data_IF_166261098880
#
_entry.id   IF_166261098880
#
_cell.length_a   1.000
_cell.length_b   1.000
_cell.length_c   1.000
_cell.angle_alpha   90.00
_cell.angle_beta   90.00
_cell.angle_gamma   90.00
#
_symmetry.space_group_name_H-M   'P 1'
#
loop_
_entity.id
_entity.type
_entity.pdbx_description
1 polymer ?
#
# COMPACT_ATOMS: atom_id res chain seq x y z
N UNK A 1 27.91 -12.97 -12.52
CA UNK A 1 27.10 -13.11 -13.47
C UNK A 1 26.22 -12.16 -13.10
N UNK A 2 26.30 -10.46 -13.93
CA UNK A 2 25.04 -9.89 -13.96
C UNK A 2 23.56 -10.84 -14.00
N UNK A 3 22.72 -10.50 -13.39
CA UNK A 3 21.09 -11.09 -13.80
C UNK A 3 20.80 -9.53 -14.55
N UNK A 4 20.16 -10.20 -15.82
CA UNK A 4 20.01 -9.05 -16.52
C UNK A 4 18.60 -8.31 -16.25
N UNK A 5 18.28 -7.25 -16.18
CA UNK A 5 17.56 -6.22 -15.87
C UNK A 5 16.63 -6.60 -16.98
N UNK A 6 15.54 -7.34 -16.64
CA UNK A 6 14.49 -7.63 -17.95
C UNK A 6 12.95 -7.36 -17.47
N UNK A 7 12.98 -6.35 -16.57
CA UNK A 7 11.76 -6.24 -15.71
C UNK A 7 11.09 -4.77 -16.13
N UNK A 8 9.60 -4.24 -16.44
CA UNK A 8 9.42 -2.96 -16.04
C UNK A 8 8.40 -3.08 -15.07
N UNK A 9 9.02 -2.22 -14.12
CA UNK A 9 8.29 -1.94 -13.15
C UNK A 9 7.39 -0.50 -12.79
N UNK A 10 5.98 -1.15 -12.98
CA UNK A 10 5.05 0.49 -13.07
C UNK A 10 4.62 0.05 -11.46
N UNK A 11 4.72 1.46 -10.68
CA UNK A 11 4.71 1.78 -9.70
C UNK A 11 3.72 2.29 -9.29
N UNK A 12 2.87 2.50 -8.03
CA UNK A 12 1.40 3.49 -8.21
C UNK A 12 1.34 3.21 -6.62
N UNK A 13 1.16 4.69 -6.26
CA UNK A 13 0.61 5.23 -5.46
C UNK A 13 -0.93 5.05 -5.23
N UNK A 14 -1.87 4.60 -4.13
CA UNK A 14 -3.44 3.97 -4.51
C UNK A 14 -4.09 5.50 -4.18
N UNK A 15 -3.88 6.12 -2.95
CA UNK A 15 -4.98 7.15 -2.86
C UNK A 15 -5.34 7.85 -3.96
N UNK A 16 -5.94 8.50 -4.11
CA UNK A 16 -6.44 9.27 -5.36
C UNK A 16 -5.53 9.52 -6.51
N UNK A 17 -5.62 7.81 -6.16
CA UNK A 17 -4.75 7.24 -8.04
C UNK A 17 -5.10 6.04 -8.48
N UNK A 18 -5.31 5.18 -7.87
CA UNK A 18 -6.26 3.90 -7.94
C UNK A 18 -7.62 4.11 -7.72
N UNK A 19 -7.57 4.78 -6.74
CA UNK A 19 -9.02 4.98 -5.76
C UNK A 19 -9.11 6.74 -5.98
N UNK A 20 -10.73 6.74 -6.23
CA UNK A 20 -11.01 8.10 -6.20
C UNK A 20 -11.26 8.79 -5.14
N UNK A 21 -11.11 8.23 -3.91
CA UNK A 21 -11.15 8.27 -2.20
C UNK A 21 -10.02 7.58 -1.72
N UNK A 22 -10.03 8.67 -0.12
CA UNK A 22 -9.34 7.66 0.76
C UNK A 22 -10.17 6.09 1.31
N UNK A 23 -8.91 5.40 1.13
CA UNK A 23 -9.33 3.87 1.48
C UNK A 23 -9.90 4.03 3.14
N UNK A 24 -9.72 4.57 4.20
CA UNK A 24 -10.13 4.57 5.16
C UNK A 24 -11.34 5.15 5.50
N UNK A 25 -11.87 6.30 4.70
CA UNK A 25 -13.10 6.89 4.11
C UNK A 25 -14.25 6.12 4.12
N UNK A 26 -13.84 5.19 2.94
CA UNK A 26 -14.44 3.94 2.49
C UNK A 26 -14.57 2.92 2.86
N UNK A 27 -13.30 2.29 3.23
CA UNK A 27 -14.00 0.87 4.09
C UNK A 27 -14.18 0.55 5.76
N UNK A 28 -13.73 2.01 6.32
CA UNK A 28 -13.45 1.73 7.67
C UNK A 28 -14.88 2.75 8.44
N UNK A 29 -14.66 3.95 7.87
CA UNK A 29 -15.15 4.96 8.42
C UNK A 29 -16.95 4.48 8.72
N UNK A 30 -17.62 4.07 7.54
CA UNK A 30 -18.67 3.63 7.72
C UNK A 30 -19.44 2.52 9.02
N UNK A 31 -18.58 1.71 8.54
CA UNK A 31 -18.39 0.48 9.81
C UNK A 31 -18.14 0.89 10.94
N UNK A 32 -17.20 1.93 11.72
CA UNK A 32 -16.84 2.09 12.84
C UNK A 32 -17.15 3.86 13.40
N UNK A 33 -18.29 4.21 12.68
CA UNK A 33 -18.89 5.27 13.16
C UNK A 33 -18.05 6.46 12.85
N UNK A 34 -17.20 6.74 11.72
CA UNK A 34 -16.12 7.58 12.16
C UNK A 34 -16.61 8.84 11.69
N UNK A 35 -16.42 10.01 11.79
CA UNK A 35 -17.14 11.27 11.41
C UNK A 35 -15.60 11.73 10.59
N UNK A 36 -15.22 11.52 9.06
CA UNK A 36 -13.90 11.84 8.64
C UNK A 36 -13.47 13.52 9.05
N UNK A 37 -14.85 14.63 9.48
CA UNK A 37 -13.97 15.81 9.37
C UNK A 37 -13.56 15.76 10.77
N UNK A 38 -14.10 15.69 11.77
CA UNK A 38 -13.66 14.98 13.01
C UNK A 38 -12.11 14.64 13.14
N UNK A 39 -12.25 13.13 12.47
CA UNK A 39 -11.11 12.34 12.02
C UNK A 39 -9.98 12.92 11.94
N UNK A 40 -10.06 13.89 10.31
CA UNK A 40 -8.70 14.25 9.92
C UNK A 40 -8.10 15.50 10.46
N UNK A 41 -9.15 16.23 11.26
CA UNK A 41 -9.20 18.05 12.29
C UNK A 41 -8.36 17.07 13.71
N UNK A 42 -8.78 15.94 13.87
CA UNK A 42 -7.84 15.22 15.40
C UNK A 42 -6.47 14.60 14.61
N UNK A 43 -5.74 14.19 13.28
CA UNK A 43 -4.98 14.08 13.42
C UNK A 43 -4.02 15.63 12.52
N UNK A 44 -4.39 16.27 11.92
CA UNK A 44 -3.93 17.79 12.14
C UNK A 44 -3.49 18.13 13.30
N UNK A 45 -4.43 18.24 14.05
CA UNK A 45 -4.10 18.87 15.89
C UNK A 45 -2.91 17.79 16.28
N UNK A 46 -2.65 16.65 16.16
CA UNK A 46 -1.62 15.69 16.48
C UNK A 46 0.09 16.37 16.17
N UNK A 47 -0.31 16.37 15.09
CA UNK A 47 0.68 16.76 13.95
C UNK A 47 1.13 18.29 14.33
N UNK A 48 0.55 19.50 14.21
CA UNK A 48 0.98 20.64 14.70
C UNK A 48 0.70 21.05 16.37
N UNK A 49 0.38 20.33 16.87
CA UNK A 49 0.70 20.28 18.74
C UNK A 49 1.55 19.46 19.23
N UNK A 50 1.70 18.40 18.41
CA UNK A 50 2.60 17.38 19.45
C UNK A 50 3.87 16.59 18.42
N UNK A 51 3.91 17.25 17.40
CA UNK A 51 5.29 16.56 15.98
C UNK A 51 5.10 15.38 15.57
N UNK A 52 3.24 14.75 15.54
CA UNK A 52 3.53 13.58 14.55
C UNK A 52 3.94 13.56 13.76
N UNK A 53 4.78 12.69 12.65
CA UNK A 53 4.47 12.41 11.58
C UNK A 53 2.98 12.12 11.03
N UNK A 54 2.56 12.14 9.57
CA UNK A 54 1.06 12.30 9.58
C UNK A 54 0.19 11.10 9.55
N UNK A 55 1.42 10.20 8.80
CA UNK A 55 0.87 8.89 8.77
C UNK A 55 0.71 8.24 10.36
N UNK A 56 1.29 8.37 11.48
CA UNK A 56 1.47 7.83 12.75
C UNK A 56 0.42 8.55 13.18
N UNK A 57 0.23 10.22 12.93
CA UNK A 57 -0.83 10.45 13.58
C UNK A 57 -2.50 9.86 13.66
N UNK A 58 -2.21 9.50 11.67
CA UNK A 58 -3.93 9.35 11.74
C UNK A 58 -3.57 7.53 11.62
N UNK A 59 -2.90 6.89 12.07
CA UNK A 59 -3.13 5.09 12.48
C UNK A 59 -2.98 5.43 13.94
N UNK A 60 -2.51 6.37 14.53
CA UNK A 60 -2.98 6.29 16.06
C UNK A 60 -4.40 6.91 16.12
N UNK A 61 -4.95 7.77 15.44
CA UNK A 61 -6.23 8.04 15.93
C UNK A 61 -7.21 7.32 15.28
N UNK A 62 -6.28 6.34 13.93
CA UNK A 62 -7.90 5.11 14.08
C UNK A 62 -8.06 4.24 14.87
N UNK A 63 -6.50 3.66 15.55
CA UNK A 63 -6.55 3.05 16.66
C UNK A 63 -7.53 3.32 17.98
N UNK A 64 -7.85 4.98 18.10
CA UNK A 64 -8.40 5.47 18.85
C UNK A 64 -9.83 5.55 18.85
N UNK A 65 -10.41 5.30 17.32
CA UNK A 65 -11.83 5.71 17.46
C UNK A 65 -12.48 3.88 17.51
N UNK A 66 -11.57 2.75 16.71
CA UNK A 66 -11.46 1.38 17.22
C UNK A 66 -11.13 0.55 18.53
N UNK A 67 -11.31 1.76 19.45
CA UNK A 67 -10.43 0.80 20.55
C UNK A 67 -11.32 0.04 21.43
N UNK A 68 -12.88 -0.03 21.08
CA UNK A 68 -13.58 -0.63 21.91
C UNK A 68 -13.77 -1.96 21.27
N UNK A 69 -13.78 -2.21 19.47
CA UNK A 69 -13.95 -3.22 18.85
C UNK A 69 -12.69 -3.30 17.59
N UNK A 70 -11.53 -3.02 18.20
CA UNK A 70 -10.27 -3.21 17.60
C UNK A 70 -10.49 -4.38 16.11
N UNK A 71 -10.46 -4.21 15.05
CA UNK A 71 -10.31 -5.59 13.93
C UNK A 71 -9.36 -6.30 14.07
N UNK A 72 -9.48 -6.98 13.33
CA UNK A 72 -8.27 -8.61 12.86
C UNK A 72 -8.05 -8.28 11.53
N UNK A 73 -6.67 -8.30 11.14
CA UNK A 73 -6.36 -8.36 10.07
C UNK A 73 -7.11 -9.03 8.92
N UNK A 74 -8.12 -9.73 9.24
CA UNK A 74 -8.87 -10.40 8.08
C UNK A 74 -9.80 -10.29 8.37
N UNK A 75 -10.67 -9.47 9.35
CA UNK A 75 -11.88 -8.17 9.00
C UNK A 75 -10.69 -7.19 8.45
N UNK A 76 -9.88 -6.38 8.53
CA UNK A 76 -9.31 -5.59 7.44
C UNK A 76 -9.56 -6.00 5.97
N UNK A 77 -9.08 -7.07 5.72
CA UNK A 77 -8.64 -7.57 4.43
C UNK A 77 -10.41 -8.12 3.51
N UNK A 78 -11.17 -8.11 4.70
CA UNK A 78 -12.47 -8.34 4.13
C UNK A 78 -13.09 -7.31 3.87
N UNK A 79 -13.23 -6.02 4.81
CA UNK A 79 -13.72 -4.41 4.18
C UNK A 79 -12.46 -3.97 3.04
N UNK A 80 -11.28 -4.21 2.95
CA UNK A 80 -10.88 -3.93 1.79
C UNK A 80 -11.53 -4.22 0.45
N UNK A 81 -12.67 -5.17 0.34
CA UNK A 81 -13.35 -5.89 -0.62
C UNK A 81 -14.43 -4.56 -1.66
N UNK A 82 -14.46 -3.51 -0.44
CA UNK A 82 -15.25 -3.00 -1.01
C UNK A 82 -15.03 -1.61 -1.40
N UNK A 83 -13.65 -1.71 -1.17
CA UNK A 83 -13.07 -0.37 -2.28
C UNK A 83 -13.41 -0.32 -3.70
N UNK A 84 -13.88 0.95 -4.31
CA UNK A 84 -13.82 1.67 -5.36
C UNK A 84 -12.51 2.25 -5.88
N UNK A 85 -12.75 1.72 -7.67
CA UNK A 85 -11.52 2.05 -8.12
C UNK A 85 -11.46 3.10 -9.47
N UNK A 86 -10.54 3.73 -9.99
CA UNK A 86 -11.20 4.53 -11.11
C UNK A 86 -11.74 3.73 -12.41
N UNK A 87 -12.51 3.89 -13.46
CA UNK A 87 -12.69 3.07 -14.47
C UNK A 87 -11.61 2.56 -14.86
N UNK A 88 -11.73 1.41 -15.26
CA UNK A 88 -10.40 0.52 -16.06
C UNK A 88 -9.58 0.15 -15.42
N UNK A 89 -9.97 -0.59 -13.97
CA UNK A 89 -9.22 -1.18 -13.08
C UNK A 89 -10.31 -2.27 -12.76
N UNK A 90 -9.71 -3.77 -12.44
CA UNK A 90 -8.56 -3.62 -13.35
C UNK A 90 -7.70 -4.33 -14.32
N UNK A 91 -8.38 -3.63 -15.40
CA UNK A 91 -8.36 -4.94 -16.46
C UNK A 91 -7.14 -3.91 -17.34
N UNK A 92 -6.86 -2.61 -16.81
CA UNK A 92 -5.35 -1.99 -17.37
C UNK A 92 -4.43 -2.80 -16.89
N UNK A 93 -4.09 -3.64 -15.87
CA UNK A 93 -2.97 -4.09 -15.48
C UNK A 93 -2.93 -5.50 -16.19
N UNK A 94 -3.86 -6.20 -16.94
CA UNK A 94 -3.39 -7.24 -18.00
C UNK A 94 -2.97 -6.18 -19.13
N UNK A 95 -3.90 -5.42 -19.48
CA UNK A 95 -3.34 -4.62 -21.07
C UNK A 95 -2.26 -4.21 -20.91
N UNK A 96 -1.63 -3.34 -20.04
CA UNK A 96 -0.12 -2.94 -20.17
C UNK A 96 1.08 -3.81 -19.92
N UNK A 97 0.65 -5.18 -19.76
CA UNK A 97 1.57 -6.46 -19.67
C UNK A 97 1.77 -6.74 -21.33
N UNK A 98 0.88 -6.26 -22.13
CA UNK A 98 0.63 -6.78 -23.25
C UNK A 98 0.75 -5.32 -24.03
N UNK A 99 0.19 -4.39 -24.25
CA UNK A 99 0.11 -3.47 -24.71
C UNK A 99 2.48 -2.32 -25.01
N UNK A 100 2.19 -2.42 -23.71
CA UNK A 100 3.39 -1.92 -23.30
C UNK A 100 4.79 -2.78 -23.83
N UNK A 101 4.77 -3.92 -24.48
CA UNK A 101 5.75 -4.35 -24.91
C UNK A 101 5.48 -4.66 -26.61
N UNK A 102 6.84 -4.99 -26.96
CA UNK A 102 6.65 -4.82 -28.79
C UNK A 102 7.57 -6.49 -28.97
N UNK A 103 7.30 -6.97 -29.56
CA UNK A 103 7.48 -8.65 -30.13
C UNK A 103 9.10 -8.53 -29.81
N UNK A 104 10.10 -7.16 -29.88
CA UNK A 104 11.76 -7.25 -29.65
C UNK A 104 11.82 -7.86 -28.16
N UNK A 105 10.96 -6.76 -27.09
CA UNK A 105 10.96 -6.86 -26.20
C UNK A 105 10.70 -8.28 -25.68
N UNK A 106 9.28 -8.97 -25.99
CA UNK A 106 9.59 -10.53 -26.07
C UNK A 106 10.18 -11.35 -25.90
N UNK A 107 10.85 -11.31 -27.34
CA UNK A 107 12.18 -11.85 -27.84
C UNK A 107 13.31 -12.22 -27.05
N UNK A 108 13.63 -10.74 -26.08
CA UNK A 108 14.30 -10.20 -25.03
C UNK A 108 14.13 -10.84 -23.44
N UNK A 109 12.78 -11.54 -22.97
CA UNK A 109 12.07 -11.87 -21.91
C UNK A 109 11.99 -10.72 -21.45
N UNK A 110 11.95 -9.94 -22.03
CA UNK A 110 11.05 -8.39 -21.04
C UNK A 110 9.59 -8.14 -20.63
N UNK A 111 9.57 -8.61 -19.42
CA UNK A 111 8.17 -8.37 -18.74
C UNK A 111 7.60 -7.34 -17.83
N UNK A 112 6.35 -6.99 -18.00
CA UNK A 112 5.76 -5.97 -16.91
C UNK A 112 5.69 -6.37 -15.63
N UNK A 113 5.44 -5.65 -14.76
CA UNK A 113 5.21 -5.99 -12.92
C UNK A 113 4.67 -4.72 -12.93
N UNK A 114 3.27 -4.81 -12.01
CA UNK A 114 3.13 -3.80 -11.35
C UNK A 114 3.42 -3.70 -10.07
N UNK A 115 3.43 -2.71 -9.19
CA UNK A 115 3.45 -2.47 -7.76
C UNK A 115 2.54 -1.75 -7.62
N UNK A 116 2.32 -1.75 -5.69
CA UNK A 116 1.68 -0.16 -4.82
C UNK A 116 3.01 -0.14 -3.85
N UNK A 117 3.09 1.33 -3.90
CA UNK A 117 3.30 2.05 -2.70
C UNK A 117 2.57 3.27 -2.47
N UNK A 118 1.57 2.54 -0.77
CA UNK A 118 0.76 3.35 -0.60
C UNK A 118 1.61 4.24 1.16
N UNK A 119 0.77 5.19 1.24
CA UNK A 119 0.90 5.38 2.83
C UNK A 119 -0.53 4.90 3.48
N UNK A 120 -1.25 4.50 2.45
CA UNK A 120 -2.69 3.62 3.52
C UNK A 120 -2.48 2.49 4.20
N UNK A 121 -3.61 1.80 4.39
CA UNK A 121 -3.60 0.40 5.12
C UNK A 121 -3.08 -0.74 4.00
N UNK A 122 -1.83 -1.08 4.25
CA UNK A 122 -1.78 -2.62 3.07
C UNK A 122 -2.74 -4.05 3.10
N UNK A 123 -3.24 -4.21 4.30
CA UNK A 123 -4.56 -4.85 4.41
C UNK A 123 -5.54 -5.05 4.03
N UNK A 124 -5.81 -3.51 3.82
CA UNK A 124 -7.20 -2.96 2.90
C UNK A 124 -6.97 -3.57 1.62
N UNK A 125 -5.74 -2.74 0.88
CA UNK A 125 -5.54 -3.27 -0.40
C UNK A 125 -5.32 -4.35 -0.58
N UNK A 126 -4.43 -5.32 0.16
CA UNK A 126 -4.64 -6.76 -0.20
C UNK A 126 -5.84 -7.50 -0.04
N UNK A 127 -6.97 -6.78 0.36
CA UNK A 127 -8.52 -7.47 0.11
C UNK A 127 -9.09 -6.98 -0.87
N UNK A 128 -8.66 -6.13 -1.73
CA UNK A 128 -9.17 -5.44 -2.75
C UNK A 128 -9.25 -6.79 -3.75
N UNK A 129 -10.08 -6.18 -5.08
CA UNK A 129 -9.99 -6.38 -6.14
C UNK A 129 -9.17 -6.26 -6.66
N UNK A 130 -8.38 -5.45 -7.01
CA UNK A 130 -7.01 -5.23 -7.81
C UNK A 130 -5.67 -5.93 -7.43
N UNK A 131 -5.76 -6.42 -6.15
CA UNK A 131 -4.71 -7.53 -4.96
C UNK A 131 -3.84 -8.10 -6.00
N UNK A 132 -4.50 -9.10 -6.82
CA UNK A 132 -4.07 -10.23 -7.43
C UNK A 132 -3.76 -9.97 -8.82
N UNK A 133 -3.84 -8.56 -9.10
CA UNK A 133 -2.92 -8.04 -10.19
C UNK A 133 -1.85 -7.65 -9.92
N UNK A 134 -1.43 -6.92 -9.00
CA UNK A 134 -0.25 -6.91 -8.39
C UNK A 134 1.11 -7.95 -8.22
N UNK A 135 2.18 -7.50 -8.57
CA UNK A 135 3.42 -8.44 -7.60
C UNK A 135 3.86 -8.26 -6.48
N UNK A 136 3.23 -6.21 -5.45
CA UNK A 136 3.62 -6.83 -4.29
C UNK A 136 3.30 -5.10 -3.75
N UNK A 137 2.35 -5.32 -2.85
CA UNK A 137 1.80 -3.85 -2.10
C UNK A 137 2.64 -3.92 -0.63
N UNK A 138 2.97 -2.58 -1.05
CA UNK A 138 3.97 -1.87 -0.01
C UNK A 138 2.79 -1.06 1.07
N UNK A 139 2.58 -0.84 2.22
CA UNK A 139 1.41 -0.01 2.53
C UNK A 139 1.97 0.12 4.49
N UNK A 140 1.16 0.77 5.12
CA UNK A 140 1.43 1.13 6.36
C UNK A 140 0.61 -0.27 6.78
N UNK A 141 1.09 -0.77 8.07
CA UNK A 141 0.64 -2.11 8.87
C UNK A 141 0.77 -1.85 10.62
N UNK A 142 -0.23 -2.30 11.12
CA UNK A 142 -0.47 -2.64 12.51
C UNK A 142 0.15 -3.85 12.98
N UNK A 143 0.83 -4.25 13.95
CA UNK A 143 1.24 -5.24 14.76
C UNK A 143 -0.36 -5.89 15.32
N UNK A 144 0.09 -7.27 15.61
CA UNK A 144 -1.55 -7.49 16.37
C UNK A 144 -1.40 -8.13 17.44
N UNK A 145 -2.63 -8.71 18.57
CA UNK A 145 -1.96 -9.31 19.85
C UNK A 145 -2.58 -10.71 19.60
N UNK A 146 -1.96 -11.62 20.54
CA UNK A 146 -2.37 -13.14 20.09
C UNK A 146 -3.93 -13.06 19.80
N UNK A 147 -4.69 -12.23 18.97
CA UNK A 147 -6.09 -12.47 19.34
C UNK A 147 -6.11 -11.82 17.19
N UNK A 148 -5.04 -12.16 16.94
CA UNK A 148 -5.00 -11.36 15.75
C UNK A 148 -5.62 -9.91 15.11
N UNK A 149 -6.11 -9.17 16.76
CA UNK A 149 -6.34 -7.49 16.92
C UNK A 149 -5.07 -6.85 16.37
N UNK A 150 -5.56 -5.64 15.56
CA UNK A 150 -4.73 -4.76 15.48
C UNK A 150 -4.34 -4.05 17.06
N UNK A 151 -3.05 -3.13 17.26
CA UNK A 151 -2.42 -2.54 18.12
C UNK A 151 -1.56 -1.55 18.51
N UNK A 152 -0.95 -1.68 17.77
CA UNK A 152 0.25 -0.31 17.28
C UNK A 152 0.88 -0.55 15.90
N UNK A 153 1.17 0.83 15.01
CA UNK A 153 1.94 1.37 14.11
C UNK A 153 3.06 0.08 13.73
N UNK A 154 3.01 -0.74 13.31
CA UNK A 154 4.27 -1.13 13.31
C UNK A 154 5.28 -1.10 11.84
N UNK A 155 4.80 -0.23 11.10
CA UNK A 155 4.75 0.10 9.34
C UNK A 155 4.24 1.33 9.50
N UNK A 156 4.63 2.56 9.04
CA UNK A 156 4.43 3.71 8.51
C UNK A 156 5.21 3.70 6.99
N UNK A 157 4.41 3.95 6.05
CA UNK A 157 5.09 4.46 5.12
C UNK A 157 4.68 6.07 4.73
N UNK A 158 5.46 7.24 4.54
CA UNK A 158 5.39 8.69 4.65
C UNK A 158 5.86 8.74 3.07
N UNK A 159 5.50 10.04 2.44
CA UNK A 159 5.97 10.45 1.01
C UNK A 159 7.46 9.91 0.69
N UNK A 160 7.94 10.62 1.63
CA UNK A 160 9.96 10.24 1.59
C UNK A 160 10.42 8.91 1.63
N UNK A 161 9.53 8.67 2.57
CA UNK A 161 10.13 6.82 2.76
C UNK A 161 9.27 6.07 1.47
N UNK A 162 8.30 6.16 0.78
CA UNK A 162 8.10 5.72 -0.73
C UNK A 162 9.32 5.66 -1.75
N UNK A 163 10.29 6.37 -1.79
CA UNK A 163 11.61 6.29 -2.16
C UNK A 163 12.36 5.07 -2.17
N UNK A 164 12.44 4.36 -0.98
CA UNK A 164 13.42 3.43 -0.42
C UNK A 164 12.47 2.16 -0.92
N UNK A 165 11.23 1.78 -1.10
CA UNK A 165 10.47 1.11 -1.88
C UNK A 165 10.31 0.97 -3.23
N UNK A 166 11.14 1.85 -4.12
CA UNK A 166 11.61 2.31 -5.46
C UNK A 166 12.68 1.47 -5.17
N UNK A 167 13.56 1.67 -4.87
CA UNK A 167 14.83 1.12 -4.74
C UNK A 167 15.09 -0.81 -4.32
N UNK A 168 14.21 -0.86 -3.39
CA UNK A 168 13.83 -2.51 -3.21
C UNK A 168 13.16 -2.84 -4.72
N UNK A 169 12.59 -2.16 -5.19
CA UNK A 169 11.77 -3.07 -6.17
C UNK A 169 12.71 -3.33 -7.37
N UNK A 170 13.68 -2.06 -7.65
CA UNK A 170 14.66 -1.90 -8.66
C UNK A 170 15.77 -3.00 -8.26
N UNK A 171 15.98 -3.33 -7.60
CA UNK A 171 16.73 -4.35 -6.63
C UNK A 171 16.29 -5.88 -6.20
N UNK A 172 14.84 -6.15 -6.74
CA UNK A 172 14.22 -7.16 -6.54
C UNK A 172 14.17 -7.61 -5.25
N UNK A 173 14.11 -6.87 -4.29
CA UNK A 173 14.41 -7.07 -2.64
C UNK A 173 13.19 -6.76 -2.13
N UNK A 174 12.41 -7.73 -2.62
CA UNK A 174 10.63 -7.30 -2.14
C UNK A 174 10.42 -8.05 -0.85
N UNK A 175 11.48 -8.53 0.16
CA UNK A 175 11.17 -8.71 1.37
C UNK A 175 11.32 -7.81 2.68
N UNK A 176 10.98 -7.27 3.77
CA UNK A 176 11.49 -6.40 4.67
C UNK A 176 12.39 -7.01 5.40
N UNK A 177 12.87 -7.89 5.53
CA UNK A 177 14.00 -8.84 6.23
C UNK A 177 15.39 -8.85 5.47
N UNK A 178 15.08 -7.79 4.03
CA UNK A 178 16.65 -7.95 3.21
C UNK A 178 16.98 -6.70 3.30
N UNK A 179 18.19 -6.79 3.61
CA UNK A 179 19.09 -4.90 3.59
C UNK A 179 18.76 -4.89 2.30
N UNK A 180 18.47 -3.62 2.15
CA UNK A 180 18.81 -2.88 0.71
C UNK A 180 20.00 -2.71 0.29
N UNK A 181 20.80 -1.95 1.28
CA UNK A 181 22.35 -1.51 1.07
C UNK A 181 23.67 -3.09 0.52
N UNK A 182 22.67 -4.80 1.10
CA UNK A 182 23.67 -5.63 1.22
C UNK A 182 24.12 -5.80 -0.74
N UNK A 183 22.91 -5.40 -1.51
CA UNK A 183 22.41 -6.04 -2.70
C UNK A 183 22.58 -4.18 -3.74
N UNK A 184 23.66 -4.39 -4.86
CA UNK A 184 23.90 -3.80 -5.63
C UNK A 184 22.89 -4.18 -6.91
N UNK A 185 22.59 -2.98 -7.21
CA UNK A 185 21.64 -3.44 -8.80
C UNK A 185 22.79 -4.10 -9.76
N UNK A 186 22.25 -5.67 -10.69
CA UNK A 186 23.60 -5.73 -11.60
C UNK A 186 23.14 -4.55 -12.19
N UNK A 187 24.70 -4.40 -12.41
CA UNK A 187 25.21 -3.56 -13.55
C UNK A 187 24.63 -3.79 -14.88
#
# INVERSE_FOLDING_TARGET
MSVPQNTIAIIYDYDQTLSPTYMQEEALFPVFGINAKNFWARCGELVQSQGYDHELAYMKVLLDCMEIDRPTNAKLRELGSRLTFYPGLPEMFEEFKTSLLTPDHVAHGITVEHYIVSSGIKVLIDGSRIAPYVRKIFGCEYAVDERDRITFPKRAISHTQKTQFLFRINKGMLRYDQDVNDHMPAD
#
